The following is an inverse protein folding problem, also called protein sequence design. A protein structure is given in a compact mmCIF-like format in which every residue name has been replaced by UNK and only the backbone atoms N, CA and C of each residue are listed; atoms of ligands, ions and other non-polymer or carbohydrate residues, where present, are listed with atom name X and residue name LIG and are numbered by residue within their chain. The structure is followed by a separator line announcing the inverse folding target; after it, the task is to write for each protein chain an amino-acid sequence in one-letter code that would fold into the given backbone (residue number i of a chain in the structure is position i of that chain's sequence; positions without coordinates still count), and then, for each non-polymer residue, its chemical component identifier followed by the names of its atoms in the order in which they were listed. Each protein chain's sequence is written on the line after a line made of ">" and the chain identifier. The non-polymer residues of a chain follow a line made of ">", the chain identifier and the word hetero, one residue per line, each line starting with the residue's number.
data_IF_832980904592
#
_entry.id   IF_832980904592
#
_cell.length_a   1.000
_cell.length_b   1.000
_cell.length_c   1.000
_cell.angle_alpha   90.00
_cell.angle_beta   90.00
_cell.angle_gamma   90.00
#
_symmetry.space_group_name_H-M   'P 1'
#
loop_
_entity.id
_entity.type
_entity.pdbx_description
1 polymer ?
#
# COMPACT_ATOMS: atom_id res chain seq x y z
N UNK A 1 -8.59 0.64 -5.74
CA UNK A 1 -9.77 1.71 -5.83
C UNK A 1 -9.15 2.77 -4.86
N UNK A 2 -8.62 2.71 -3.72
CA UNK A 2 -8.00 3.71 -2.87
C UNK A 2 -6.99 4.53 -3.03
N UNK A 3 -5.77 3.89 -4.11
CA UNK A 3 -5.17 4.44 -4.27
C UNK A 3 -5.30 5.89 -5.39
N UNK A 4 -6.29 5.53 -5.88
CA UNK A 4 -6.42 6.93 -6.89
C UNK A 4 -6.82 8.19 -6.19
N UNK A 5 -7.41 8.10 -5.28
CA UNK A 5 -8.13 9.21 -4.31
C UNK A 5 -6.88 9.90 -3.84
N UNK A 6 -5.96 8.69 -3.52
CA UNK A 6 -4.50 9.36 -2.85
C UNK A 6 -3.74 10.34 -3.62
N UNK A 7 -3.43 9.68 -5.05
CA UNK A 7 -2.95 10.43 -6.06
C UNK A 7 -3.80 11.84 -6.83
N UNK A 8 -4.85 11.82 -6.55
CA UNK A 8 -5.79 13.05 -6.77
C UNK A 8 -5.49 14.34 -5.78
N UNK A 9 -5.24 13.87 -4.41
CA UNK A 9 -5.06 15.00 -3.62
C UNK A 9 -3.80 15.28 -3.53
N UNK A 10 -2.83 13.96 -3.79
CA UNK A 10 -1.08 14.51 -4.00
C UNK A 10 -1.49 16.22 -4.98
N UNK A 11 -2.37 15.77 -6.43
CA UNK A 11 -2.28 16.79 -6.93
C UNK A 11 -2.63 18.19 -6.69
N UNK A 12 -3.71 18.44 -6.03
CA UNK A 12 -4.11 19.33 -5.42
C UNK A 12 -3.27 19.97 -4.56
N UNK A 13 -2.45 19.28 -3.67
CA UNK A 13 -1.47 20.05 -3.18
C UNK A 13 0.10 20.51 -4.05
N UNK A 14 0.34 19.31 -5.18
CA UNK A 14 1.34 19.95 -5.75
C UNK A 14 1.22 21.04 -6.86
N UNK A 15 -0.07 21.20 -7.63
CA UNK A 15 -0.47 22.20 -8.34
C UNK A 15 -0.36 23.39 -7.86
N UNK A 16 -0.85 23.87 -6.33
CA UNK A 16 -0.55 25.12 -6.00
C UNK A 16 0.46 25.31 -5.53
N UNK A 17 0.28 26.94 -4.96
CA UNK A 17 1.51 27.86 -4.24
C UNK A 17 2.28 27.25 -3.08
N UNK A 18 1.99 26.01 -2.50
CA UNK A 18 2.61 25.07 -1.64
C UNK A 18 3.85 24.25 -2.29
N UNK A 19 4.82 25.22 -3.07
CA UNK A 19 5.94 24.85 -3.41
C UNK A 19 7.02 23.89 -2.31
N UNK A 20 6.50 23.96 -1.41
CA UNK A 20 7.29 22.98 -0.51
C UNK A 20 7.03 21.43 -0.99
N UNK A 21 7.82 20.64 -1.54
CA UNK A 21 7.87 19.33 -1.63
C UNK A 21 7.32 18.57 -0.18
N UNK A 22 7.70 18.59 1.05
CA UNK A 22 7.29 18.45 2.28
C UNK A 22 5.80 18.56 2.52
N UNK A 23 5.62 19.43 2.50
CA UNK A 23 3.89 19.91 2.83
C UNK A 23 2.48 19.25 1.87
N UNK A 24 3.57 18.91 0.67
CA UNK A 24 2.56 18.23 -0.04
C UNK A 24 2.59 16.75 0.08
N UNK A 25 3.68 16.02 0.65
CA UNK A 25 3.82 14.83 1.43
C UNK A 25 3.27 14.45 2.35
N UNK A 26 2.84 15.49 2.97
CA UNK A 26 2.34 15.58 4.63
C UNK A 26 1.04 15.47 4.13
N UNK A 27 0.38 16.06 3.60
CA UNK A 27 -1.27 16.42 3.28
C UNK A 27 -1.43 14.83 2.22
N UNK A 28 -0.36 13.96 1.59
CA UNK A 28 -0.75 13.24 1.06
C UNK A 28 -0.51 11.93 1.71
N UNK A 29 0.33 11.89 2.94
CA UNK A 29 -0.07 10.83 3.82
C UNK A 29 -1.45 10.87 4.89
N UNK A 30 -1.83 11.82 5.14
CA UNK A 30 -2.58 12.36 5.74
C UNK A 30 -3.45 11.70 5.22
N UNK A 31 -4.12 12.06 3.77
CA UNK A 31 -5.76 11.13 3.06
C UNK A 31 -5.63 9.86 2.35
N UNK A 32 -3.96 9.35 2.34
CA UNK A 32 -3.96 8.00 2.26
C UNK A 32 -4.50 7.32 3.36
N UNK A 33 -4.34 7.32 4.76
CA UNK A 33 -5.08 6.81 5.56
C UNK A 33 -6.51 6.42 5.67
N UNK A 34 -7.51 6.96 4.64
CA UNK A 34 -8.62 6.42 4.43
C UNK A 34 -8.46 5.23 4.16
N UNK A 35 -7.44 5.06 2.93
CA UNK A 35 -7.59 3.56 2.34
C UNK A 35 -7.57 2.65 3.09
N UNK A 36 -6.88 2.33 4.33
CA UNK A 36 -7.11 1.50 5.21
C UNK A 36 -8.40 1.64 6.50
N UNK A 37 -8.83 2.74 6.62
CA UNK A 37 -9.98 3.09 7.44
C UNK A 37 -11.00 2.61 6.52
N UNK A 38 -11.51 2.42 5.13
CA UNK A 38 -12.47 2.27 4.59
C UNK A 38 -12.25 0.39 4.50
N UNK A 39 -11.42 -0.01 4.22
CA UNK A 39 -10.69 -1.64 4.42
C UNK A 39 -11.43 -2.30 5.93
N UNK A 40 -11.13 -1.44 6.86
CA UNK A 40 -11.24 -2.04 8.22
C UNK A 40 -13.09 -1.80 8.79
N UNK A 41 -13.51 -0.90 8.02
CA UNK A 41 -14.93 -0.18 8.11
C UNK A 41 -15.72 -0.69 7.22
N UNK A 42 -15.51 -1.03 5.97
CA UNK A 42 -16.00 -1.53 4.94
C UNK A 42 -15.95 -2.76 4.80
N UNK A 43 -15.29 -3.67 5.61
CA UNK A 43 -14.73 -4.85 5.61
C UNK A 43 -14.47 -5.78 4.40
N UNK A 44 -13.23 -4.81 3.51
CA UNK A 44 -12.97 -4.99 2.45
C UNK A 44 -11.50 -5.83 3.03
N UNK A 45 -11.14 -7.18 2.03
CA UNK A 45 -10.05 -8.48 2.19
C UNK A 45 -8.78 -7.26 1.66
N UNK A 46 -7.45 -7.09 2.70
CA UNK A 46 -6.38 -6.89 1.86
C UNK A 46 -5.11 -7.71 2.51
N UNK A 47 -4.50 -7.44 1.57
CA UNK A 47 -3.15 -8.90 1.13
C UNK A 47 -2.47 -8.95 2.68
N UNK A 48 -1.69 -7.49 2.36
CA UNK A 48 -0.69 -7.11 3.62
C UNK A 48 -1.35 -7.20 4.64
N UNK A 49 -2.72 -6.86 5.18
CA UNK A 49 -3.37 -6.90 6.64
C UNK A 49 -3.38 -8.79 6.60
N UNK A 50 -4.04 -9.05 5.89
CA UNK A 50 -3.80 -10.96 6.03
C UNK A 50 -2.80 -11.37 6.24
N UNK A 51 -1.59 -10.98 6.45
CA UNK A 51 -0.06 -11.12 6.65
C UNK A 51 0.30 -11.04 8.03
N UNK A 52 -0.58 -11.10 8.58
CA UNK A 52 -0.57 -10.46 9.92
C UNK A 52 -1.48 -11.52 10.69
N UNK A 53 -3.05 -11.59 9.98
CA UNK A 53 -3.95 -12.71 10.64
C UNK A 53 -3.92 -13.86 10.26
N UNK A 54 -3.44 -14.35 9.45
CA UNK A 54 -3.09 -15.81 9.19
C UNK A 54 -2.06 -16.42 9.21
N UNK A 55 -1.05 -15.77 9.41
CA UNK A 55 0.02 -16.50 9.99
C UNK A 55 0.01 -16.32 11.51
N UNK A 56 -0.44 -15.56 12.11
CA UNK A 56 -1.04 -15.67 13.72
C UNK A 56 -1.94 -16.99 13.56
N UNK A 57 -2.87 -17.18 12.81
CA UNK A 57 -3.62 -18.41 12.62
C UNK A 57 -3.11 -19.27 12.75
N UNK A 58 -2.25 -19.34 11.99
CA UNK A 58 -1.53 -20.74 11.08
C UNK A 58 -0.26 -21.20 12.37
N UNK A 59 0.26 -20.17 12.97
CA UNK A 59 1.12 -20.54 14.23
C UNK A 59 0.04 -21.03 15.26
N UNK A 60 -0.41 -20.58 15.35
CA UNK A 60 -1.85 -21.28 16.42
C UNK A 60 -2.69 -22.47 16.10
N UNK A 61 -2.52 -23.16 15.06
CA UNK A 61 -3.21 -24.33 14.19
C UNK A 61 -4.40 -24.06 14.13
N UNK A 62 -5.06 -23.14 14.07
CA UNK A 62 -6.47 -22.66 13.86
C UNK A 62 -6.63 -22.87 12.25
N UNK A 63 -5.70 -22.59 11.37
CA UNK A 63 -6.28 -22.76 9.87
C UNK A 63 -4.79 -23.65 9.51
N UNK A 64 -4.45 -24.52 8.62
CA UNK A 64 -3.27 -24.96 8.25
C UNK A 64 -2.56 -23.82 7.00
N UNK A 65 -1.34 -24.41 6.98
CA UNK A 65 -0.17 -23.54 6.13
C UNK A 65 -0.98 -23.56 4.36
N UNK A 66 -1.60 -24.01 3.74
CA UNK A 66 -2.06 -24.51 2.43
C UNK A 66 -3.22 -23.64 2.78
N UNK A 67 -4.36 -23.45 3.61
CA UNK A 67 -4.98 -22.31 3.53
C UNK A 67 -5.13 -20.77 3.72
N UNK A 68 -3.83 -20.80 4.09
CA UNK A 68 -3.11 -19.60 4.75
C UNK A 68 -2.63 -19.05 2.90
N UNK A 69 -1.95 -19.85 2.22
CA UNK A 69 -0.91 -19.79 1.25
C UNK A 69 -2.27 -19.24 0.08
N UNK A 70 -3.27 -20.31 -0.29
CA UNK A 70 -4.24 -20.45 -0.46
C UNK A 70 -5.21 -18.90 -0.74
N UNK A 71 -5.38 -18.48 0.39
CA UNK A 71 -6.59 -16.81 0.82
C UNK A 71 -5.10 -16.07 0.51
N UNK A 72 -3.78 -16.10 0.64
CA UNK A 72 -3.01 -14.84 0.19
C UNK A 72 -2.77 -15.26 -1.28
N UNK A 73 -3.07 -15.69 -2.00
CA UNK A 73 -2.93 -15.95 -3.33
C UNK A 73 -4.18 -15.38 -4.00
N UNK A 74 -5.23 -15.54 -3.58
CA UNK A 74 -7.15 -15.58 -4.01
C UNK A 74 -6.96 -13.84 -3.40
N UNK A 75 -6.42 -13.21 -2.27
CA UNK A 75 -6.69 -12.10 -1.79
C UNK A 75 -5.64 -11.64 -3.01
N UNK A 76 -4.66 -11.53 -2.97
CA UNK A 76 -3.41 -10.69 -3.87
C UNK A 76 -4.02 -10.59 -5.10
N UNK A 77 -4.13 -11.25 -6.21
CA UNK A 77 -5.25 -11.65 -7.19
C UNK A 77 -6.01 -10.61 -7.13
N UNK A 78 -7.37 -10.79 -6.47
CA UNK A 78 -8.26 -10.04 -6.18
C UNK A 78 -7.78 -8.38 -6.01
N UNK A 79 -7.28 -8.20 -5.30
CA UNK A 79 -6.60 -6.58 -5.07
C UNK A 79 -5.37 -6.28 -6.17
N UNK A 80 -5.16 -7.27 -6.96
CA UNK A 80 -4.15 -7.04 -8.54
C UNK A 80 -5.20 -6.59 -9.15
N UNK A 81 -6.80 -7.53 -9.64
CA UNK A 81 -7.43 -7.13 -10.40
C UNK A 81 -8.11 -6.00 -10.30
N UNK A 82 -8.64 -5.36 -8.61
CA UNK A 82 -9.47 -4.41 -8.68
C UNK A 82 -8.90 -2.55 -8.95
N UNK A 83 -7.21 -3.47 -8.59
CA UNK A 83 -6.03 -1.74 -8.68
C UNK A 83 -6.15 -1.64 -10.74
N UNK A 84 -5.98 -2.64 -11.23
CA UNK A 84 -6.08 -2.55 -12.37
C UNK A 84 -7.30 -1.76 -13.48
N UNK A 85 -8.99 -2.02 -12.65
CA UNK A 85 -9.69 -1.48 -12.65
C UNK A 85 -9.80 -0.04 -12.42
N UNK A 86 -9.10 0.20 -10.79
CA UNK A 86 -9.44 1.61 -10.55
C UNK A 86 -7.74 2.44 -11.08
N UNK A 87 -6.78 1.50 -11.75
CA UNK A 87 -6.14 2.40 -12.65
C UNK A 87 -6.53 2.81 -14.04
N UNK A 88 -7.14 1.94 -14.99
CA UNK A 88 -8.15 2.33 -15.95
C UNK A 88 -8.85 3.35 -15.56
N UNK A 89 -9.89 3.00 -14.74
CA UNK A 89 -11.27 3.86 -14.72
C UNK A 89 -10.69 5.31 -14.15
N UNK A 90 -9.44 5.64 -14.04
CA UNK A 90 -8.72 6.65 -13.36
C UNK A 90 -8.14 7.63 -14.65
N UNK A 91 -7.62 6.71 -15.55
CA UNK A 91 -7.18 7.08 -17.05
C UNK A 91 -8.75 7.68 -17.74
N UNK A 92 -9.66 6.83 -17.24
CA UNK A 92 -11.02 7.20 -18.50
C UNK A 92 -11.05 8.79 -17.82
N UNK A 93 -10.99 9.20 -16.59
CA UNK A 93 -11.38 10.97 -16.33
C UNK A 93 -10.55 12.07 -17.04
N UNK A 94 -9.20 11.85 -17.17
CA UNK A 94 -8.45 12.51 -18.13
C UNK A 94 -7.61 13.15 -16.85
N UNK A 95 -7.70 13.39 -15.36
CA UNK A 95 -7.20 13.47 -14.74
C UNK A 95 -6.03 13.54 -14.90
N UNK A 96 -5.12 12.49 -15.27
CA UNK A 96 -3.77 11.47 -15.80
C UNK A 96 -3.18 11.97 -16.63
N UNK A 97 -3.90 12.87 -17.58
CA UNK A 97 -3.61 13.26 -18.96
C UNK A 97 -2.33 13.72 -18.98
N UNK A 98 -1.14 13.66 -20.28
CA UNK A 98 -0.25 13.58 -20.24
C UNK A 98 0.11 15.21 -20.68
N UNK A 99 0.99 16.07 -19.47
CA UNK A 99 1.33 17.00 -19.38
C UNK A 99 0.57 17.78 -18.07
N UNK A 100 -0.88 17.17 -17.53
CA UNK A 100 -1.29 17.42 -16.44
C UNK A 100 -0.20 17.17 -14.90
N UNK A 101 -0.45 17.96 -13.96
CA UNK A 101 0.44 17.98 -12.96
C UNK A 101 0.41 16.47 -12.07
N UNK A 102 -0.97 16.00 -12.33
CA UNK A 102 -1.21 14.34 -11.87
C UNK A 102 -0.51 13.40 -12.98
N UNK A 103 -0.62 13.51 -14.15
CA UNK A 103 0.50 12.76 -14.78
C UNK A 103 1.72 12.98 -14.89
N UNK A 104 2.19 13.70 -14.60
CA UNK A 104 3.21 14.07 -14.31
C UNK A 104 3.78 13.41 -13.05
N UNK A 105 3.37 13.93 -12.13
CA UNK A 105 3.61 12.95 -11.10
C UNK A 105 3.42 11.37 -10.65
N UNK A 106 2.68 10.84 -10.89
CA UNK A 106 2.11 9.77 -11.79
C UNK A 106 3.06 8.87 -12.22
N UNK A 107 3.52 9.78 -13.34
CA UNK A 107 4.87 8.65 -14.33
C UNK A 107 6.37 8.87 -13.49
N UNK A 108 6.35 9.98 -12.96
CA UNK A 108 7.41 10.28 -12.29
C UNK A 108 7.73 8.83 -10.70
N UNK A 109 6.64 8.33 -9.99
CA UNK A 109 6.34 7.99 -8.86
C UNK A 109 6.71 6.67 -9.64
N UNK A 110 5.93 5.95 -10.74
CA UNK A 110 6.07 4.91 -11.35
C UNK A 110 7.25 4.49 -11.87
N UNK A 111 7.90 5.34 -12.22
CA UNK A 111 9.61 5.03 -12.58
C UNK A 111 10.69 4.98 -11.76
N UNK A 112 10.82 6.10 -10.51
CA UNK A 112 11.14 5.91 -9.49
C UNK A 112 11.09 4.38 -8.94
N UNK A 113 9.24 3.96 -8.63
CA UNK A 113 9.28 2.54 -8.17
C UNK A 113 9.64 1.06 -9.04
N UNK A 114 9.77 1.45 -10.48
CA UNK A 114 9.85 0.13 -11.31
C UNK A 114 11.85 0.13 -11.17
N UNK A 115 12.29 1.54 -11.20
CA UNK A 115 13.97 1.28 -10.95
C UNK A 115 14.43 1.22 -9.54
N UNK A 116 13.82 1.08 -8.46
CA UNK A 116 14.22 1.24 -7.33
C UNK A 116 14.88 0.44 -7.27
N UNK A 117 16.54 -0.03 -6.38
CA UNK A 117 17.15 -0.58 -5.93
C UNK A 117 16.86 -1.46 -4.83
N UNK A 118 16.81 -3.10 -5.37
CA UNK A 118 16.22 -4.23 -4.43
C UNK A 118 16.58 -4.02 -2.74
N UNK A 119 17.49 -3.73 -2.43
CA UNK A 119 17.57 -4.08 -1.28
C UNK A 119 16.83 -2.55 -0.35
N UNK A 120 16.97 -1.37 -0.59
CA UNK A 120 16.13 -0.48 0.22
C UNK A 120 14.32 -0.39 -0.03
N UNK A 121 14.14 -1.09 -1.57
CA UNK A 121 12.87 -1.67 -1.90
C UNK A 121 12.54 -2.63 -0.48
N UNK A 122 12.90 -3.71 -0.57
CA UNK A 122 12.50 -4.70 0.52
C UNK A 122 12.73 -4.17 1.47
N UNK A 123 13.86 -3.71 2.47
CA UNK A 123 13.81 -2.75 3.53
C UNK A 123 12.19 -1.99 3.70
N UNK A 124 12.10 -1.01 2.43
CA UNK A 124 10.98 -0.22 3.16
C UNK A 124 9.71 -0.97 3.15
N UNK A 125 9.75 -1.92 2.46
CA UNK A 125 8.26 -3.09 2.74
C UNK A 125 8.07 -3.51 3.92
N UNK A 126 8.99 -4.30 4.00
CA UNK A 126 9.56 -4.86 5.47
C UNK A 126 8.32 -3.73 6.27
N UNK A 127 8.94 -3.03 6.86
CA UNK A 127 9.09 -1.32 7.61
C UNK A 127 7.80 -0.45 7.29
N UNK A 128 6.82 -1.26 6.21
CA UNK A 128 5.43 -0.57 5.83
C UNK A 128 4.67 -1.56 6.16
N UNK A 129 4.93 -2.70 5.91
CA UNK A 129 3.98 -3.59 6.36
C UNK A 129 3.87 -3.75 7.80
N UNK A 130 4.54 -3.75 8.81
CA UNK A 130 5.65 -3.98 9.96
C UNK A 130 4.07 -2.60 10.45
N UNK A 131 3.76 -1.05 10.07
CA UNK A 131 2.76 -0.45 10.34
C UNK A 131 1.79 -1.19 9.92
N UNK A 132 1.51 -1.36 9.33
CA UNK A 132 -0.11 -1.93 8.37
C UNK A 132 -0.85 -2.98 9.68
N UNK A 133 0.20 -3.48 9.43
CA UNK A 133 -0.10 -4.85 10.49
C UNK A 133 -0.11 -4.07 12.46
N UNK A 134 0.23 -3.49 12.83
CA UNK A 134 0.06 -2.77 13.64
C UNK A 134 -1.04 -2.51 14.04
N UNK A 135 -1.80 -1.57 12.59
CA UNK A 135 -3.13 -0.59 12.62
C UNK A 135 -3.82 -1.85 12.80
N UNK A 136 -3.56 -2.61 12.50
CA UNK A 136 -4.85 -3.98 11.98
C UNK A 136 -4.97 -4.73 13.39
N UNK A 137 -3.63 -5.10 14.09
CA UNK A 137 -3.78 -6.02 15.26
C UNK A 137 -3.96 -4.73 16.55
N UNK A 138 -3.97 -3.40 16.19
CA UNK A 138 -4.45 -2.19 17.61
C UNK A 138 -6.00 -2.52 16.76
N UNK A 139 -6.63 -2.24 15.93
CA UNK A 139 -8.09 -2.55 15.41
C UNK A 139 -8.71 -3.79 16.15
N UNK A 140 -7.89 -4.43 16.48
CA UNK A 140 -8.61 -6.36 17.39
C UNK A 140 -8.51 -5.91 18.58
N UNK A 141 -7.88 -4.57 19.10
CA UNK A 141 -7.90 -4.59 20.53
C UNK A 141 -8.58 -3.11 20.69
N UNK A 142 -9.20 -2.18 20.03
CA UNK A 142 -9.71 -0.75 20.43
C UNK A 142 -11.46 -1.89 20.29
N UNK A 143 -11.75 -0.60 21.63
CA UNK A 143 -13.49 -1.14 21.68
C UNK A 143 -14.22 -0.19 21.05
N UNK A 144 -13.49 1.03 20.65
CA UNK A 144 -14.37 1.94 20.07
C UNK A 144 -13.98 2.52 18.28
N UNK A 145 -15.08 2.86 17.32
CA UNK A 145 -14.75 2.79 16.39
C UNK A 145 -13.66 4.16 16.17
N UNK A 146 -14.04 5.48 17.13
CA UNK A 146 -13.10 6.74 16.72
C UNK A 146 -11.33 5.92 17.52
N UNK A 147 -11.17 5.19 18.41
CA UNK A 147 -9.81 4.61 18.71
C UNK A 147 -9.52 3.79 17.67
N UNK A 148 -10.33 2.73 16.67
CA UNK A 148 -9.77 2.44 15.45
C UNK A 148 -9.41 3.04 14.71
N UNK A 149 -9.50 4.30 13.92
CA UNK A 149 -9.73 5.54 13.16
C UNK A 149 -8.36 6.11 13.67
N UNK A 150 -8.36 6.80 14.93
CA UNK A 150 -6.69 7.17 15.11
C UNK A 150 -5.67 6.54 14.83
N UNK A 151 -6.17 5.05 15.23
CA UNK A 151 -4.77 4.34 15.35
C UNK A 151 -4.26 4.08 13.86
N UNK A 152 -5.55 3.52 12.61
CA UNK A 152 -5.14 3.51 11.06
C UNK A 152 -4.19 5.21 10.84
N UNK A 153 -5.16 5.73 10.86
CA UNK A 153 -4.69 6.91 11.01
C UNK A 153 -3.04 7.38 10.92
N UNK A 154 -3.01 7.12 12.66
CA UNK A 154 -1.24 7.16 12.57
C UNK A 154 0.16 6.41 12.05
N UNK A 155 -0.99 5.09 11.47
CA UNK A 155 0.24 4.20 11.33
C UNK A 155 0.24 4.39 9.82
N UNK A 156 -0.66 4.05 8.77
CA UNK A 156 -0.66 4.68 7.72
C UNK A 156 -0.26 5.78 7.66
N UNK A 157 -0.41 7.20 8.30
CA UNK A 157 0.87 8.61 8.51
C UNK A 157 1.54 8.48 8.16
N UNK A 158 2.56 7.47 9.11
CA UNK A 158 4.03 7.55 8.82
C UNK A 158 4.44 6.59 8.02
N UNK A 159 3.75 5.52 7.81
CA UNK A 159 4.65 4.88 6.35
C UNK A 159 4.42 5.35 5.19
N UNK A 160 3.24 6.12 4.81
CA UNK A 160 3.45 7.40 3.22
C UNK A 160 4.32 8.11 3.56
N UNK A 161 4.53 8.77 4.56
CA UNK A 161 5.40 10.16 5.00
C UNK A 161 6.64 9.71 4.98
N UNK A 162 6.75 8.67 5.35
CA UNK A 162 8.25 8.11 5.10
C UNK A 162 8.74 7.61 3.71
N UNK A 163 7.52 7.41 3.02
CA UNK A 163 8.05 6.91 1.64
C UNK A 163 8.07 5.55 1.30
N UNK A 164 7.67 4.77 2.47
CA UNK A 164 8.23 2.90 2.60
C UNK A 164 6.79 2.37 1.83
N UNK A 165 7.21 1.18 1.12
CA UNK A 165 7.15 0.39 0.00
C UNK A 165 5.81 -0.39 0.01
N UNK A 166 4.49 -0.14 -0.17
CA UNK A 166 3.31 -1.25 -0.14
C UNK A 166 2.87 -1.75 -1.88
N UNK A 167 2.83 -2.97 -1.46
CA UNK A 167 2.78 -3.46 -2.53
C UNK A 167 1.78 -3.29 -3.52
N UNK A 168 -0.02 -3.25 -2.69
CA UNK A 168 -1.16 -3.13 -3.44
C UNK A 168 -1.29 -1.54 -3.72
N UNK A 169 -0.72 -0.91 -2.78
CA UNK A 169 -0.73 0.52 -3.42
C UNK A 169 0.21 0.88 -4.65
N UNK A 170 1.12 -0.01 -4.93
CA UNK A 170 2.07 0.13 -5.70
C UNK A 170 1.65 -0.45 -7.49
N UNK A 171 0.79 -1.15 -7.32
CA UNK A 171 -0.17 -1.90 -7.91
C UNK A 171 -1.20 -0.86 -9.28
N UNK A 172 -1.85 -0.46 -8.30
CA UNK A 172 -2.50 0.95 -9.02
C UNK A 172 -1.47 2.17 -9.41
N UNK A 173 -0.44 2.62 -8.81
CA UNK A 173 -0.06 3.53 -9.08
C UNK A 173 0.91 3.35 -10.10
N UNK A 174 1.36 2.01 -10.20
CA UNK A 174 1.81 1.94 -11.40
C UNK A 174 1.53 1.07 -12.35
N UNK A 175 0.17 0.84 -12.31
CA UNK A 175 -0.85 0.57 -13.39
C UNK A 175 -1.20 1.98 -14.50
N UNK A 176 -1.50 2.69 -13.37
CA UNK A 176 -1.26 3.97 -13.59
C UNK A 176 -0.62 4.74 -14.56
N UNK A 177 0.51 4.88 -14.37
CA UNK A 177 1.99 4.92 -15.36
C UNK A 177 2.07 4.53 -16.31
N UNK A 178 1.78 3.14 -16.28
CA UNK A 178 1.67 2.55 -17.57
C UNK A 178 1.21 3.00 -18.75
N UNK A 179 -0.46 3.03 -17.96
CA UNK A 179 -1.39 3.76 -19.00
C UNK A 179 -1.08 5.71 -19.61
N UNK A 180 -0.46 6.06 -18.23
CA UNK A 180 -0.29 7.79 -19.15
C UNK A 180 1.40 7.93 -18.76
N UNK A 181 2.24 7.85 -19.36
CA UNK A 181 3.81 7.13 -19.04
C UNK A 181 4.30 8.57 -18.89
N UNK A 182 4.03 9.61 -20.20
CA UNK A 182 4.47 11.33 -20.25
C UNK A 182 5.51 10.85 -20.34
N UNK A 183 6.15 11.96 -20.29
CA UNK A 183 7.61 12.04 -20.22
C UNK A 183 9.05 11.22 -19.49
N UNK A 184 8.32 10.07 -18.42
CA UNK A 184 8.84 8.92 -18.01
C UNK A 184 8.67 7.66 -18.60
N UNK A 185 8.11 7.98 -20.28
CA UNK A 185 7.72 6.51 -20.81
C UNK A 185 9.45 5.30 -21.09
N UNK A 186 10.55 6.30 -21.32
CA UNK A 186 11.78 5.28 -21.50
C UNK A 186 11.96 4.93 -20.04
N UNK A 187 11.34 4.69 -18.95
CA UNK A 187 11.69 4.36 -17.76
C UNK A 187 10.71 3.52 -17.00
N UNK A 188 9.69 3.69 -17.62
CA UNK A 188 8.54 3.03 -17.36
C UNK A 188 8.57 1.59 -18.51
N UNK A 189 8.45 0.09 -17.63
CA UNK A 189 8.46 -0.78 -18.58
C UNK A 189 7.54 -1.86 -17.72
N UNK A 190 7.05 -2.71 -18.26
CA UNK A 190 5.98 -4.34 -17.69
C UNK A 190 7.17 -4.79 -16.98
N UNK A 191 8.20 -4.95 -17.34
CA UNK A 191 9.53 -5.87 -16.69
C UNK A 191 9.63 -4.92 -14.83
N UNK A 192 9.55 -4.05 -15.04
CA UNK A 192 9.88 -2.82 -14.38
C UNK A 192 8.63 -2.93 -12.81
N UNK A 193 7.44 -3.07 -13.69
CA UNK A 193 6.04 -3.77 -12.69
C UNK A 193 6.40 -4.47 -11.81
N UNK A 194 6.71 -5.73 -12.76
CA UNK A 194 6.73 -7.06 -11.66
C UNK A 194 7.75 -7.31 -11.02
N UNK A 195 9.00 -6.30 -11.10
CA UNK A 195 10.01 -6.65 -10.26
C UNK A 195 9.74 -5.86 -9.16
N UNK A 196 9.11 -4.94 -9.25
CA UNK A 196 8.65 -3.94 -7.79
C UNK A 196 7.50 -4.66 -7.13
N UNK A 197 6.36 -5.09 -8.16
CA UNK A 197 5.64 -6.00 -7.39
C UNK A 197 6.30 -7.31 -6.50
N UNK A 198 7.19 -8.17 -7.50
CA UNK A 198 7.37 -9.11 -6.85
C UNK A 198 8.94 -8.89 -5.09
N UNK A 199 9.35 -7.73 -5.40
CA UNK A 199 10.23 -7.93 -3.78
C UNK A 199 9.63 -6.82 -3.45
N UNK A 200 8.73 -6.14 -3.55
CA UNK A 200 7.79 -5.05 -2.46
C UNK A 200 6.61 -5.99 -1.83
N UNK A 201 6.64 -7.40 -2.18
CA UNK A 201 5.26 -8.20 -1.93
C UNK A 201 6.00 -9.09 -0.88
N UNK A 202 7.27 -9.69 -1.13
CA UNK A 202 8.26 -10.52 -0.13
C UNK A 202 8.39 -9.74 0.70
N UNK A 203 9.07 -8.15 0.98
CA UNK A 203 9.14 -7.46 2.25
C UNK A 203 7.75 -7.23 2.55
N UNK A 204 7.06 -6.99 2.54
CA UNK A 204 5.74 -7.00 2.71
C UNK A 204 5.24 -8.22 3.54
N UNK A 205 5.45 -9.42 3.05
CA UNK A 205 5.03 -10.96 3.65
C UNK A 205 5.86 -10.79 5.06
N UNK A 206 7.44 -10.49 4.92
CA UNK A 206 8.23 -10.58 6.11
C UNK A 206 7.89 -9.79 7.17
N UNK A 207 7.47 -8.19 6.84
CA UNK A 207 7.26 -7.40 7.99
C UNK A 207 6.25 -7.47 8.56
N UNK A 208 4.89 -8.49 7.77
CA UNK A 208 3.33 -8.94 8.75
C UNK A 208 3.95 -10.20 9.26
N UNK A 209 4.34 -10.98 8.74
CA UNK A 209 4.80 -12.09 9.38
C UNK A 209 5.70 -12.00 10.41
N UNK A 210 6.49 -10.28 10.70
CA UNK A 210 7.82 -10.85 12.14
C UNK A 210 6.64 -10.17 12.90
N UNK A 211 5.44 -9.60 12.82
CA UNK A 211 4.62 -9.06 14.09
C UNK A 211 3.59 -10.10 14.07
N UNK A 212 3.49 -11.09 13.10
CA UNK A 212 2.48 -12.12 13.57
C UNK A 212 3.48 -13.00 14.69
N UNK A 213 4.61 -13.42 14.51
CA UNK A 213 5.71 -14.02 14.83
C UNK A 213 6.05 -13.52 16.52
N UNK A 214 5.74 -12.18 16.72
CA UNK A 214 6.30 -11.35 18.16
C UNK A 214 5.33 -11.58 18.90
N UNK A 215 3.69 -11.35 18.68
CA UNK A 215 2.54 -11.22 19.29
C UNK A 215 2.26 -12.97 19.42
N UNK A 216 2.43 -13.52 18.72
CA UNK A 216 2.15 -14.92 19.10
C UNK A 216 3.69 -15.72 20.14
N UNK A 217 4.79 -15.33 20.09
CA UNK A 217 5.74 -15.75 21.02
C UNK A 217 5.43 -15.37 22.46
N UNK A 218 4.53 -13.22 22.67
CA UNK A 218 4.31 -12.90 23.76
C UNK A 218 3.46 -13.71 24.39
N UNK A 219 2.20 -14.48 23.57
CA UNK A 219 0.73 -14.77 24.06
C UNK A 219 1.42 -16.39 24.85
N UNK A 220 2.45 -16.91 24.19
CA UNK A 220 2.85 -18.05 25.00
C UNK A 220 3.41 -17.79 26.36
N UNK A 221 3.96 -16.88 26.68
CA UNK A 221 4.56 -16.16 28.10
C UNK A 221 3.85 -16.30 29.25
N UNK A 222 2.63 -16.13 28.93
CA UNK A 222 1.09 -16.11 29.57
C UNK A 222 0.84 -17.47 29.75
#
# INVERSE_FOLDING_TARGET
>A
MYSGISVSYTHLTAGGALSGLQIAKLVAAMVFAVALSLVVMAGAELFTGNNLVMTAASLNKTVSWGETIKLWVVCYLGNWVGSLIAAFLFHLTKLPADGSAVGTYMANATAAKMNGEFLPLFVKAIFCNILVCLAVWCCTKMKTESGKLIMIFWCIFVFVYCGFEHSIANMSIMAGGLLDPGEAAASISIGGYFYNLGVVTLGNMVGGASVALAYYTISKKK
#
